data_IF_861235181495
#
_entry.id   IF_861235181495
#
_cell.length_a   1.000
_cell.length_b   1.000
_cell.length_c   1.000
_cell.angle_alpha   90.00
_cell.angle_beta   90.00
_cell.angle_gamma   90.00
#
_symmetry.space_group_name_H-M   'P 1'
#
loop_
_entity.id
_entity.type
_entity.pdbx_description
1 polymer ?
#
# COMPACT_ATOMS: atom_id res chain seq x y z
N UNK A 1 28.53 4.91 21.04
CA UNK A 1 27.13 5.95 20.92
C UNK A 1 27.04 6.23 19.29
N UNK A 2 26.64 5.67 18.35
CA UNK A 2 26.38 5.89 17.10
C UNK A 2 25.14 5.69 16.29
N UNK A 3 24.24 5.02 17.19
CA UNK A 3 22.88 4.66 16.69
C UNK A 3 21.71 5.66 16.69
N UNK A 4 22.35 6.90 17.64
CA UNK A 4 20.87 7.78 17.39
C UNK A 4 21.05 8.76 16.12
N UNK A 5 22.45 9.31 16.03
CA UNK A 5 23.12 10.17 14.59
C UNK A 5 21.70 9.39 12.99
N UNK A 6 22.73 8.04 13.34
CA UNK A 6 21.94 7.43 11.59
C UNK A 6 20.26 7.85 12.17
N UNK A 7 19.65 7.45 13.27
CA UNK A 7 18.16 7.71 13.34
C UNK A 7 17.99 8.79 12.77
N UNK A 8 18.11 9.73 13.18
CA UNK A 8 17.88 11.14 12.95
C UNK A 8 18.56 11.77 11.05
N UNK A 9 19.12 10.99 10.75
CA UNK A 9 19.43 10.99 9.55
C UNK A 9 18.70 10.42 8.17
N UNK A 10 17.90 9.35 8.74
CA UNK A 10 16.91 8.25 8.43
C UNK A 10 15.48 9.28 7.69
N UNK A 11 15.10 9.97 9.59
CA UNK A 11 14.36 10.68 9.74
C UNK A 11 14.12 12.20 8.70
N UNK A 12 15.25 12.70 8.33
CA UNK A 12 15.50 13.31 7.23
C UNK A 12 15.68 12.55 5.48
N UNK A 13 15.61 11.85 5.15
CA UNK A 13 15.29 11.18 4.28
C UNK A 13 14.30 11.28 3.68
N UNK A 14 14.16 12.13 2.12
CA UNK A 14 12.91 12.29 1.82
C UNK A 14 12.24 10.68 1.22
N UNK A 15 12.95 10.04 0.59
CA UNK A 15 12.36 9.16 0.31
C UNK A 15 11.86 7.84 1.47
N UNK A 16 12.30 7.74 2.53
CA UNK A 16 11.85 7.11 3.85
C UNK A 16 10.69 7.48 4.24
N UNK A 17 10.60 9.18 4.65
CA UNK A 17 9.74 9.84 4.99
C UNK A 17 8.25 9.29 3.71
N UNK A 18 8.90 9.71 2.49
CA UNK A 18 7.43 9.18 1.06
C UNK A 18 7.31 7.57 1.25
N UNK A 19 8.29 6.61 1.74
CA UNK A 19 8.10 5.77 1.93
C UNK A 19 6.89 4.69 3.08
N UNK A 20 7.26 5.61 3.99
CA UNK A 20 6.52 5.48 5.75
C UNK A 20 5.12 5.82 5.32
N UNK A 21 5.25 6.83 4.60
CA UNK A 21 3.65 8.06 4.38
C UNK A 21 2.81 6.90 3.19
N UNK A 22 3.65 6.20 2.08
CA UNK A 22 2.82 5.18 1.48
C UNK A 22 2.85 4.40 2.01
N UNK A 23 3.19 3.46 3.01
CA UNK A 23 2.88 1.72 3.71
C UNK A 23 1.90 2.68 4.20
N UNK A 24 1.37 3.53 5.64
CA UNK A 24 0.30 3.61 6.05
C UNK A 24 -0.46 3.94 5.13
N UNK A 25 -0.40 4.75 3.65
CA UNK A 25 -1.82 5.06 3.23
C UNK A 25 -2.30 3.23 2.55
N UNK A 26 -1.58 2.51 2.52
CA UNK A 26 -2.00 0.94 2.21
C UNK A 26 -2.68 0.25 3.46
N UNK A 27 -2.13 0.43 4.44
CA UNK A 27 -2.59 0.03 6.02
C UNK A 27 -4.03 0.63 6.34
N UNK A 28 -4.24 2.20 5.82
CA UNK A 28 -5.72 2.39 6.39
C UNK A 28 -6.60 2.13 5.68
N UNK A 29 -6.50 1.14 4.25
CA UNK A 29 -7.37 0.98 3.20
C UNK A 29 -7.24 1.34 2.16
N UNK A 30 -7.44 0.90 0.93
CA UNK A 30 -6.49 1.84 -0.01
C UNK A 30 -7.63 1.98 -1.31
N UNK A 31 -8.56 2.34 -0.95
CA UNK A 31 -10.05 2.72 -1.55
C UNK A 31 -10.73 4.30 -1.73
N UNK A 32 -9.76 5.04 -0.90
CA UNK A 32 -10.04 6.54 -0.73
C UNK A 32 -9.28 7.48 -1.48
N UNK A 33 -7.97 7.29 -1.34
CA UNK A 33 -7.05 8.01 -2.25
C UNK A 33 -6.03 7.68 -2.51
N UNK A 34 -5.58 7.90 -3.96
CA UNK A 34 -4.30 7.52 -4.92
C UNK A 34 -3.30 7.70 -4.06
N UNK A 35 -2.18 7.12 -4.15
CA UNK A 35 -0.87 6.66 -3.57
C UNK A 35 -0.26 8.10 -3.73
N UNK A 36 0.52 8.59 -2.76
CA UNK A 36 1.41 9.70 -2.76
C UNK A 36 2.58 9.91 -3.87
N UNK A 37 2.48 10.05 -4.64
CA UNK A 37 3.67 10.38 -5.05
C UNK A 37 4.69 10.83 -5.01
N UNK A 38 6.38 9.86 -5.40
CA UNK A 38 7.50 10.19 -5.05
C UNK A 38 7.89 11.57 -6.34
N UNK A 39 8.14 12.77 -6.27
CA UNK A 39 8.79 13.48 -6.65
C UNK A 39 10.03 14.36 -6.25
N UNK A 40 11.00 13.54 -5.18
CA UNK A 40 12.09 13.85 -4.44
C UNK A 40 13.39 13.69 -5.44
N UNK A 41 14.34 13.08 -5.19
CA UNK A 41 15.59 12.59 -5.81
C UNK A 41 15.30 10.92 -6.10
N UNK A 42 15.66 10.65 -7.15
CA UNK A 42 15.56 9.28 -7.06
C UNK A 42 16.73 8.54 -7.89
N UNK A 43 17.09 7.22 -7.28
CA UNK A 43 18.25 6.61 -7.56
C UNK A 43 17.26 5.22 -8.09
N UNK A 44 18.39 4.18 -9.37
CA UNK A 44 17.58 3.48 -9.29
C UNK A 44 17.10 2.22 -8.58
N UNK A 45 17.49 2.65 -6.75
CA UNK A 45 17.45 1.53 -5.50
C UNK A 45 15.55 2.10 -5.51
N UNK A 46 15.56 3.51 -5.75
CA UNK A 46 14.37 3.91 -5.39
C UNK A 46 13.42 3.11 -6.17
N UNK A 47 13.80 3.39 -7.67
CA UNK A 47 12.91 3.05 -8.42
C UNK A 47 12.22 1.41 -8.10
N UNK A 48 13.43 0.99 -7.79
CA UNK A 48 13.54 -0.45 -7.84
C UNK A 48 12.43 -0.82 -6.59
N UNK A 49 12.50 -0.29 -5.42
CA UNK A 49 11.48 0.33 -4.41
C UNK A 49 10.34 -0.01 -4.69
N UNK A 50 9.74 1.34 -5.15
CA UNK A 50 8.77 1.55 -5.50
C UNK A 50 7.97 0.67 -6.75
N UNK A 51 8.58 0.35 -7.81
CA UNK A 51 8.22 -0.78 -8.30
C UNK A 51 7.74 -1.69 -8.22
N UNK A 52 8.81 -2.48 -6.92
CA UNK A 52 8.15 -3.27 -6.22
C UNK A 52 6.73 -3.43 -5.51
N UNK A 53 6.87 -2.26 -4.58
CA UNK A 53 5.92 -1.81 -4.08
C UNK A 53 4.48 -2.05 -4.90
N UNK A 54 4.54 -1.29 -5.65
CA UNK A 54 3.68 -1.14 -6.90
C UNK A 54 3.05 -2.60 -7.34
N UNK A 55 3.64 -3.78 -7.38
CA UNK A 55 3.48 -4.86 -7.33
C UNK A 55 2.83 -5.72 -6.47
N UNK A 56 3.28 -5.37 -5.22
CA UNK A 56 2.78 -5.78 -4.15
C UNK A 56 1.03 -5.37 -3.87
N UNK A 57 1.26 -3.75 -4.03
CA UNK A 57 0.12 -2.97 -4.02
C UNK A 57 -1.25 -3.96 -4.87
N UNK A 58 -0.65 -4.19 -6.55
CA UNK A 58 -1.54 -4.30 -7.46
C UNK A 58 -1.79 -5.77 -6.99
N UNK A 59 -1.31 -6.72 -6.47
CA UNK A 59 -1.63 -8.20 -5.96
C UNK A 59 -2.77 -7.88 -4.75
N UNK A 60 -2.50 -7.38 -3.75
CA UNK A 60 -3.24 -6.70 -2.41
C UNK A 60 -4.67 -6.65 -3.27
N UNK A 61 -4.53 -5.12 -4.00
CA UNK A 61 -6.11 -4.94 -4.69
C UNK A 61 -6.79 -5.87 -5.41
N UNK A 62 -5.98 -6.98 -6.01
CA UNK A 62 -6.62 -8.22 -6.69
C UNK A 62 -7.42 -8.90 -5.97
N UNK A 63 -6.68 -9.51 -4.70
CA UNK A 63 -7.18 -10.54 -3.75
C UNK A 63 -8.57 -9.89 -2.83
N UNK A 64 -8.22 -8.19 -2.77
CA UNK A 64 -9.51 -7.62 -1.78
C UNK A 64 -10.98 -7.28 -3.19
N UNK A 65 -10.14 -7.55 -4.11
CA UNK A 65 -11.43 -7.29 -5.35
C UNK A 65 -12.32 -8.61 -5.50
N UNK A 66 -11.23 -9.98 -5.05
CA UNK A 66 -11.53 -11.47 -5.18
C UNK A 66 -12.70 -11.71 -3.93
N UNK A 67 -12.35 -11.06 -2.72
CA UNK A 67 -12.78 -11.54 -1.94
C UNK A 67 -13.69 -10.98 -1.53
N UNK A 68 -13.97 -9.64 -1.74
CA UNK A 68 -15.56 -8.76 -2.45
C UNK A 68 -16.33 -9.70 -2.72
N UNK A 69 -16.04 -9.79 -4.03
CA UNK A 69 -16.92 -10.72 -4.99
C UNK A 69 -17.44 -12.62 -4.65
N UNK A 70 -16.42 -13.01 -3.52
CA UNK A 70 -16.74 -14.53 -2.91
C UNK A 70 -18.01 -13.85 -1.82
N UNK A 71 -17.83 -12.76 -1.21
CA UNK A 71 -18.85 -12.31 0.15
C UNK A 71 -19.97 -11.89 -0.82
N UNK A 72 -20.31 -11.83 -1.78
CA UNK A 72 -21.29 -10.69 -2.34
C UNK A 72 -21.90 -12.14 -2.93
N UNK A 73 -21.29 -13.26 -3.43
CA UNK A 73 -21.90 -14.25 -4.03
C UNK A 73 -22.81 -15.20 -2.89
N UNK A 74 -21.12 -15.61 -1.48
CA UNK A 74 -22.06 -15.73 -0.46
C UNK A 74 -23.47 -15.01 -0.28
N UNK A 75 -23.41 -13.89 0.39
CA UNK A 75 -24.83 -13.12 0.69
C UNK A 75 -25.89 -12.95 -0.70
N UNK A 76 -25.61 -13.45 -1.60
CA UNK A 76 -27.07 -14.04 -2.41
C UNK A 76 -27.45 -15.21 -2.37
N UNK A 77 -26.81 -15.85 -1.91
CA UNK A 77 -27.15 -17.31 -1.90
C UNK A 77 -28.06 -17.38 -0.71
N UNK A 78 -27.80 -16.94 0.60
CA UNK A 78 -27.89 -17.03 2.19
C UNK A 78 -29.36 -16.34 1.89
N UNK A 79 -29.77 -14.78 1.10
CA UNK A 79 -30.54 -13.79 0.92
C UNK A 79 -31.44 -14.42 -0.50
N UNK A 80 -31.77 -15.67 -0.86
CA UNK A 80 -32.33 -16.12 -1.83
C UNK A 80 -33.55 -15.60 -1.95
N UNK A 81 -34.54 -15.59 -3.15
CA UNK A 81 -35.53 -14.94 -3.09
C UNK A 81 -36.80 -16.00 -2.76
N UNK A 82 -37.51 -15.85 -1.38
CA UNK A 82 -38.49 -16.47 -0.49
C UNK A 82 -39.21 -17.37 -1.79
N UNK A 83 -39.19 -18.55 -2.24
CA UNK A 83 -39.92 -19.16 -2.88
C UNK A 83 -41.21 -20.11 -2.32
#
# INVERSE_FOLDING_TARGET
>A
MSSINEYSRGLNDPFLSHLIALLSTYELCPMSTPPPRYDGPGDWQTDSILRSLGAVARRMYTAEETLASIKASECWLSNGPET
#
